data_IF_086782302473
#
_entry.id   IF_086782302473
#
_cell.length_a   1.000
_cell.length_b   1.000
_cell.length_c   1.000
_cell.angle_alpha   90.00
_cell.angle_beta   90.00
_cell.angle_gamma   90.00
#
_symmetry.space_group_name_H-M   'P 1'
#
loop_
_entity.id
_entity.type
_entity.pdbx_description
1 polymer ?
#
# COMPACT_ATOMS: atom_id res chain seq x y z
N UNK A 1 13.03 -66.38 17.69
CA UNK A 1 11.74 -66.64 16.81
C UNK A 1 11.25 -65.18 17.28
N UNK A 2 10.92 -64.26 16.63
CA UNK A 2 10.57 -62.94 16.68
C UNK A 2 11.52 -61.83 16.87
N UNK A 3 12.24 -61.55 15.95
CA UNK A 3 12.79 -59.60 15.60
C UNK A 3 11.34 -58.96 16.11
N UNK A 4 11.36 -57.86 16.58
CA UNK A 4 11.30 -56.85 16.33
C UNK A 4 11.78 -55.67 16.11
N UNK A 5 11.65 -55.27 14.97
CA UNK A 5 12.40 -53.73 14.17
C UNK A 5 11.24 -52.87 14.83
N UNK A 6 11.65 -51.81 16.38
CA UNK A 6 10.47 -50.58 15.99
C UNK A 6 11.34 -49.75 14.79
N UNK A 7 10.75 -49.78 13.83
CA UNK A 7 11.21 -48.80 12.90
C UNK A 7 10.14 -47.15 13.33
N UNK A 8 11.51 -46.65 13.70
CA UNK A 8 11.05 -45.05 13.50
C UNK A 8 10.68 -44.41 12.71
N UNK A 9 10.07 -44.49 12.26
CA UNK A 9 9.32 -43.26 11.06
C UNK A 9 10.07 -41.81 11.34
N UNK A 10 10.76 -41.65 11.20
CA UNK A 10 11.25 -39.98 10.85
C UNK A 10 10.64 -39.54 9.82
N UNK A 11 9.52 -38.56 10.03
CA UNK A 11 8.69 -37.84 9.34
C UNK A 11 9.57 -36.68 7.91
N UNK A 12 9.89 -36.99 7.20
CA UNK A 12 10.80 -36.21 5.93
C UNK A 12 10.50 -34.55 6.33
N UNK A 13 11.35 -33.75 7.20
CA UNK A 13 11.15 -32.49 6.87
C UNK A 13 11.63 -32.34 5.48
N UNK A 14 10.83 -32.37 4.85
CA UNK A 14 11.19 -31.42 3.46
C UNK A 14 9.87 -29.79 3.26
N UNK A 15 10.40 -28.63 3.99
CA UNK A 15 10.15 -28.23 3.72
C UNK A 15 10.97 -27.31 2.11
N UNK A 16 10.04 -27.75 1.23
CA UNK A 16 10.23 -27.68 0.45
C UNK A 16 8.96 -26.22 -0.02
N UNK A 17 9.28 -25.21 0.45
CA UNK A 17 8.60 -23.96 -0.12
C UNK A 17 8.65 -23.89 -1.48
N UNK A 18 7.44 -24.53 -2.30
CA UNK A 18 7.02 -24.32 -3.44
C UNK A 18 7.04 -22.78 -3.49
N UNK A 19 7.83 -22.40 -4.41
CA UNK A 19 8.21 -20.66 -5.20
C UNK A 19 6.57 -20.45 -5.42
N UNK A 20 6.12 -20.14 -4.95
CA UNK A 20 4.46 -20.04 -5.42
C UNK A 20 4.72 -18.52 -6.34
N UNK A 21 3.58 -18.96 -7.16
CA UNK A 21 3.58 -17.35 -8.10
C UNK A 21 3.28 -15.99 -7.48
N UNK A 22 3.40 -15.45 -7.54
CA UNK A 22 2.49 -13.58 -7.52
C UNK A 22 1.20 -14.13 -7.62
N UNK A 23 0.41 -13.16 -6.90
CA UNK A 23 -0.94 -12.65 -6.84
C UNK A 23 -1.34 -11.52 -7.35
N UNK A 24 -1.79 -11.39 -8.46
CA UNK A 24 -2.40 -9.95 -8.99
C UNK A 24 -4.05 -9.65 -9.51
N UNK A 25 -4.41 -9.14 -8.41
CA UNK A 25 -5.86 -8.00 -8.59
C UNK A 25 -5.92 -7.40 -10.00
N UNK A 26 -7.28 -7.59 -10.25
CA UNK A 26 -7.55 -7.33 -11.54
C UNK A 26 -8.94 -7.39 -11.76
N UNK A 27 -9.47 -5.72 -12.25
CA UNK A 27 -10.99 -5.87 -12.47
C UNK A 27 -10.87 -5.52 -13.89
N UNK A 28 -11.78 -6.04 -14.63
CA UNK A 28 -11.82 -6.35 -16.47
C UNK A 28 -13.44 -7.19 -16.45
N UNK A 29 -13.69 -6.52 -18.18
CA UNK A 29 -14.93 -6.63 -18.53
C UNK A 29 -14.75 -8.20 -19.55
N UNK A 30 -16.06 -9.19 -19.07
CA UNK A 30 -15.68 -10.55 -19.94
C UNK A 30 -16.39 -10.01 -21.31
N UNK A 31 -15.82 -10.30 -22.38
CA UNK A 31 -16.26 -9.61 -23.96
C UNK A 31 -17.41 -10.42 -24.02
N UNK A 32 -17.83 -11.50 -23.46
CA UNK A 32 -18.63 -12.66 -23.88
C UNK A 32 -20.03 -12.20 -22.68
N UNK A 33 -20.07 -12.27 -21.73
CA UNK A 33 -21.17 -11.96 -20.67
C UNK A 33 -21.36 -10.30 -20.89
N UNK A 34 -20.28 -9.52 -21.27
CA UNK A 34 -20.25 -8.08 -20.59
C UNK A 34 -20.21 -7.85 -19.03
N UNK A 35 -20.36 -8.66 -18.55
CA UNK A 35 -19.85 -8.58 -16.76
C UNK A 35 -18.41 -7.94 -16.54
N UNK A 36 -19.15 -6.99 -16.00
CA UNK A 36 -17.44 -6.13 -14.94
C UNK A 36 -17.13 -6.84 -13.59
N UNK A 37 -16.16 -7.40 -13.68
CA UNK A 37 -15.95 -8.20 -12.18
C UNK A 37 -14.21 -8.00 -12.16
N UNK A 38 -14.14 -7.88 -10.35
CA UNK A 38 -12.67 -8.05 -9.54
C UNK A 38 -12.23 -9.49 -9.27
N UNK A 39 -11.76 -10.30 -9.75
CA UNK A 39 -10.78 -11.80 -9.24
C UNK A 39 -9.14 -10.83 -9.02
N UNK A 40 -8.34 -12.63 -9.23
CA UNK A 40 -7.17 -12.44 -9.28
C UNK A 40 -6.38 -13.78 -9.92
N UNK A 41 -5.16 -13.03 -10.11
CA UNK A 41 -4.63 -14.23 -11.36
C UNK A 41 -3.11 -14.75 -10.27
N UNK A 42 -2.58 -15.71 -10.90
CA UNK A 42 -1.15 -15.85 -10.42
C UNK A 42 -0.29 -15.90 -11.55
N UNK A 43 0.71 -15.16 -11.73
CA UNK A 43 1.09 -15.06 -12.66
C UNK A 43 3.18 -14.48 -12.26
N UNK A 44 3.73 -14.33 -13.11
CA UNK A 44 5.16 -14.17 -12.56
C UNK A 44 5.35 -12.87 -12.35
N UNK A 45 4.75 -12.14 -13.18
CA UNK A 45 4.92 -10.58 -13.58
C UNK A 45 3.73 -9.93 -13.80
N UNK A 46 3.24 -8.22 -13.43
CA UNK A 46 2.41 -7.69 -14.27
C UNK A 46 2.17 -7.66 -15.75
N UNK A 47 2.78 -7.86 -16.48
CA UNK A 47 3.42 -7.98 -18.03
C UNK A 47 2.26 -9.26 -18.20
N UNK A 48 3.15 -10.31 -18.10
CA UNK A 48 2.61 -11.95 -17.74
C UNK A 48 0.66 -11.99 -16.93
N UNK A 49 0.61 -10.85 -16.03
CA UNK A 49 -0.76 -11.16 -16.04
C UNK A 49 -2.20 -10.80 -16.88
N UNK A 50 -1.44 -9.36 -17.58
CA UNK A 50 -2.15 -8.90 -18.68
C UNK A 50 -2.20 -9.59 -19.59
N UNK A 51 -1.04 -9.96 -20.37
CA UNK A 51 -1.17 -11.07 -21.76
C UNK A 51 -1.92 -12.44 -21.11
N UNK A 52 -2.10 -12.87 -20.27
CA UNK A 52 -2.96 -14.02 -20.09
C UNK A 52 -4.48 -13.45 -19.94
N UNK A 53 -4.72 -12.28 -19.10
CA UNK A 53 -5.97 -11.72 -19.46
C UNK A 53 -6.60 -11.50 -20.77
N UNK A 54 -5.71 -10.90 -21.36
CA UNK A 54 -5.78 -10.48 -22.85
C UNK A 54 -6.40 -11.65 -23.54
N UNK A 55 -5.57 -13.23 -23.80
CA UNK A 55 -5.69 -14.35 -24.07
C UNK A 55 -6.76 -14.69 -23.54
N UNK A 56 -7.24 -14.30 -21.94
CA UNK A 56 -8.59 -15.04 -21.73
C UNK A 56 -9.81 -14.28 -22.49
N UNK A 57 -9.91 -13.74 -23.22
CA UNK A 57 -10.73 -12.52 -23.77
C UNK A 57 -11.72 -11.58 -22.73
N UNK A 58 -10.38 -10.80 -22.29
CA UNK A 58 -11.16 -9.78 -21.18
C UNK A 58 -10.55 -8.90 -21.78
N UNK A 59 -11.73 -7.54 -21.52
CA UNK A 59 -11.62 -6.49 -22.55
C UNK A 59 -11.11 -5.28 -21.12
N UNK A 60 -11.13 -4.20 -21.10
CA UNK A 60 -10.59 -3.12 -20.32
C UNK A 60 -10.42 -3.54 -18.96
N UNK A 61 -9.26 -4.30 -18.90
CA UNK A 61 -8.52 -4.92 -17.65
C UNK A 61 -7.85 -3.64 -16.79
N UNK A 62 -7.59 -3.30 -15.60
CA UNK A 62 -7.36 -2.45 -14.60
C UNK A 62 -6.31 -3.47 -13.73
N UNK A 63 -5.40 -3.46 -13.73
CA UNK A 63 -4.68 -4.20 -12.37
C UNK A 63 -4.24 -3.25 -11.11
N UNK A 64 -4.98 -3.89 -10.02
CA UNK A 64 -4.44 -3.09 -8.96
C UNK A 64 -3.66 -3.78 -7.98
N UNK A 65 -2.78 -4.43 -8.74
CA UNK A 65 -1.52 -5.05 -7.99
C UNK A 65 -0.36 -5.07 -8.65
N UNK A 66 0.99 -4.04 -8.65
CA UNK A 66 1.85 -4.18 -9.13
C UNK A 66 3.36 -5.05 -8.31
N UNK A 67 3.95 -5.35 -9.18
CA UNK A 67 5.40 -6.52 -8.79
C UNK A 67 5.58 -5.76 -7.43
N UNK A 68 6.02 -4.81 -6.89
CA UNK A 68 6.15 -4.19 -5.67
C UNK A 68 4.76 -4.98 -4.88
N UNK A 69 3.87 -4.72 -4.78
CA UNK A 69 2.97 -5.00 -3.73
C UNK A 69 2.14 -6.76 -4.08
N UNK A 70 2.95 -7.15 -5.14
CA UNK A 70 2.80 -8.62 -5.55
C UNK A 70 3.73 -9.54 -4.46
N UNK A 71 4.86 -9.10 -4.73
CA UNK A 71 6.20 -9.39 -4.12
C UNK A 71 6.19 -9.51 -2.39
N UNK A 72 5.78 -7.74 -2.38
CA UNK A 72 5.04 -7.89 -0.69
C UNK A 72 4.59 -9.11 0.24
N UNK A 73 3.40 -9.21 -1.04
CA UNK A 73 1.75 -10.02 -0.25
C UNK A 73 2.58 -11.05 -0.33
N UNK A 74 3.50 -11.82 -1.09
CA UNK A 74 3.84 -13.19 -1.09
C UNK A 74 4.94 -13.26 0.14
N UNK A 75 5.54 -12.47 0.66
CA UNK A 75 6.07 -12.11 1.77
C UNK A 75 5.54 -11.82 3.25
N UNK A 76 4.19 -11.48 2.67
CA UNK A 76 3.62 -11.88 4.58
C UNK A 76 3.29 -13.11 5.26
N UNK A 77 3.48 -12.93 6.03
CA UNK A 77 3.69 -13.82 7.29
C UNK A 77 2.39 -14.71 7.58
N UNK A 78 1.42 -13.95 7.08
CA UNK A 78 -0.06 -14.72 7.13
C UNK A 78 -0.97 -14.12 5.66
N UNK A 79 -1.23 -14.59 4.44
CA UNK A 79 -0.88 -14.50 3.38
C UNK A 79 -2.97 -14.34 3.74
N UNK A 80 -3.28 -13.35 3.22
CA UNK A 80 -4.99 -13.12 3.48
C UNK A 80 -5.14 -13.94 1.71
N UNK A 81 -5.85 -14.83 1.70
CA UNK A 81 -6.04 -15.54 0.89
C UNK A 81 -7.55 -15.40 0.34
N UNK A 82 -7.70 -15.12 -0.72
CA UNK A 82 -8.82 -14.70 -1.67
C UNK A 82 -9.78 -16.03 -0.95
N UNK A 83 -10.28 -16.05 0.27
CA UNK A 83 -11.63 -17.29 0.20
C UNK A 83 -12.76 -16.48 0.01
N UNK A 84 -13.81 -17.44 0.50
CA UNK A 84 -15.19 -17.08 0.77
C UNK A 84 -15.50 -16.09 1.52
N UNK A 85 -14.81 -15.52 2.35
CA UNK A 85 -14.82 -14.95 3.03
C UNK A 85 -14.63 -13.22 2.71
N UNK A 86 -13.66 -13.02 1.66
CA UNK A 86 -13.08 -11.78 1.54
C UNK A 86 -12.56 -12.03 0.45
N UNK A 87 -13.61 -11.14 -0.86
CA UNK A 87 -13.14 -11.42 -2.22
C UNK A 87 -12.39 -10.40 -2.93
N UNK A 88 -12.13 -10.63 -3.78
CA UNK A 88 -10.82 -9.50 -4.14
C UNK A 88 -11.64 -8.10 -4.51
N UNK A 89 -12.83 -7.90 -5.01
CA UNK A 89 -13.37 -6.81 -4.68
C UNK A 89 -13.45 -6.05 -3.35
N UNK A 90 -13.31 -6.68 -2.34
CA UNK A 90 -13.56 -6.32 -1.33
C UNK A 90 -12.12 -5.38 -0.74
N UNK A 91 -10.92 -6.68 -1.03
CA UNK A 91 -9.47 -5.99 -1.15
C UNK A 91 -9.35 -4.78 -1.51
N UNK A 92 -9.52 -4.38 -3.20
CA UNK A 92 -9.18 -3.64 -3.98
C UNK A 92 -10.42 -2.02 -3.20
N UNK A 93 -11.87 -2.33 -2.49
CA UNK A 93 -12.16 -1.64 -2.08
C UNK A 93 -11.85 -0.64 -0.63
N UNK A 94 -11.13 -1.93 0.28
CA UNK A 94 -10.55 -1.65 1.96
C UNK A 94 -9.55 -0.46 1.23
N UNK A 95 -8.73 -0.02 0.11
CA UNK A 95 -7.49 0.91 -0.29
C UNK A 95 -8.35 1.91 0.16
N UNK A 96 -9.52 2.35 -0.40
CA UNK A 96 -10.08 4.11 -0.19
C UNK A 96 -11.60 4.04 0.64
N UNK A 97 -11.80 2.35 1.55
CA UNK A 97 -12.62 2.57 2.71
C UNK A 97 -12.18 2.71 4.31
N UNK A 98 -12.83 4.11 4.38
CA UNK A 98 -12.43 4.36 5.51
C UNK A 98 -12.49 3.95 7.23
N UNK A 99 -11.91 3.88 8.25
CA UNK A 99 -12.36 2.67 9.71
C UNK A 99 -14.12 2.50 9.77
N UNK A 100 -14.56 3.97 9.23
CA UNK A 100 -15.97 3.62 9.29
C UNK A 100 -16.95 2.76 8.21
N UNK A 101 -16.34 2.60 6.92
CA UNK A 101 -16.82 1.90 6.30
C UNK A 101 -16.34 0.28 6.50
N UNK A 102 -15.15 0.35 6.86
CA UNK A 102 -14.96 -1.01 7.21
C UNK A 102 -14.99 -1.31 8.57
N UNK A 103 -15.89 -0.74 9.55
CA UNK A 103 -16.60 -1.32 10.55
C UNK A 103 -18.09 -1.66 10.03
N UNK A 104 -18.46 -0.50 9.17
CA UNK A 104 -19.70 -1.31 8.42
C UNK A 104 -19.95 -2.39 7.91
N UNK A 105 -18.97 -2.74 7.19
CA UNK A 105 -18.84 -3.90 6.29
C UNK A 105 -18.43 -5.02 7.19
N UNK A 106 -17.66 -4.84 8.46
CA UNK A 106 -17.63 -6.21 9.23
C UNK A 106 -18.61 -6.45 10.32
N UNK A 107 -19.15 -5.61 10.31
CA UNK A 107 -20.74 -5.30 11.41
C UNK A 107 -21.43 -6.26 10.63
N UNK A 108 -21.94 -5.76 8.98
CA UNK A 108 -22.80 -5.93 7.86
C UNK A 108 -22.69 -7.61 7.83
N UNK A 109 -20.83 -8.51 7.69
CA UNK A 109 -20.33 -9.43 7.43
C UNK A 109 -20.64 -10.27 8.68
N UNK A 110 -20.74 -9.99 9.93
CA UNK A 110 -20.58 -10.30 11.15
C UNK A 110 -22.23 -10.88 11.24
N UNK A 111 -23.48 -10.20 10.96
CA UNK A 111 -24.69 -10.27 11.00
C UNK A 111 -25.33 -11.42 10.12
N UNK A 112 -24.81 -11.07 8.89
CA UNK A 112 -24.73 -12.30 7.88
C UNK A 112 -24.52 -13.57 8.62
N UNK A 113 -23.58 -13.23 8.68
CA UNK A 113 -22.65 -15.25 9.33
C UNK A 113 -23.82 -15.60 10.70
N UNK A 114 -24.34 -14.57 11.75
CA UNK A 114 -25.19 -15.05 12.93
C UNK A 114 -26.52 -14.92 12.53
N UNK A 115 -27.16 -14.62 11.03
CA UNK A 115 -28.48 -14.73 10.68
C UNK A 115 -29.42 -15.98 11.34
N UNK A 116 -28.74 -16.70 11.40
CA UNK A 116 -29.99 -18.11 11.42
C UNK A 116 -29.62 -18.19 13.04
N UNK A 117 -28.87 -17.62 13.54
CA UNK A 117 -28.70 -18.26 15.16
C UNK A 117 -29.46 -17.21 15.71
N UNK A 118 -29.44 -15.56 15.03
CA UNK A 118 -30.68 -14.99 15.45
C UNK A 118 -31.76 -15.19 15.76
N UNK A 119 -32.42 -15.05 14.20
CA UNK A 119 -33.61 -15.98 14.05
C UNK A 119 -34.35 -16.83 14.82
N UNK A 120 -33.28 -17.76 15.18
CA UNK A 120 -33.92 -19.54 15.73
C UNK A 120 -33.82 -18.43 17.40
N UNK A 121 -33.07 -17.86 17.83
CA UNK A 121 -32.93 -17.66 19.16
C UNK A 121 -34.28 -16.07 19.17
N UNK A 122 -34.49 -15.56 18.82
CA UNK A 122 -35.88 -14.34 18.14
C UNK A 122 -37.11 -15.54 18.13
N UNK A 123 -36.97 -16.40 17.75
CA UNK A 123 -37.98 -17.55 17.59
C UNK A 123 -38.37 -18.38 18.48
N UNK A 124 -37.41 -18.86 19.50
CA UNK A 124 -37.59 -19.35 20.79
C UNK A 124 -37.94 -17.82 21.57
N UNK A 125 -37.57 -17.39 21.89
CA UNK A 125 -37.59 -16.31 22.23
C UNK A 125 -39.29 -16.00 22.54
N UNK A 126 -39.72 -15.61 21.11
CA UNK A 126 -40.77 -15.19 20.93
C UNK A 126 -41.62 -16.57 21.33
N UNK A 127 -41.65 -17.39 20.86
CA UNK A 127 -42.51 -18.84 21.94
C UNK A 127 -42.58 -18.86 23.51
N UNK A 128 -41.74 -18.35 24.19
CA UNK A 128 -41.61 -18.50 25.30
C UNK A 128 -42.46 -17.09 25.84
N UNK A 129 -42.52 -16.03 25.58
CA UNK A 129 -43.60 -15.12 25.73
C UNK A 129 -44.32 -15.21 25.26
N UNK A 130 -45.51 -16.29 24.59
CA UNK A 130 -46.24 -16.43 24.49
C UNK A 130 -47.19 -17.59 25.05
N UNK A 131 -46.45 -18.00 26.11
CA UNK A 131 -47.01 -18.94 27.11
C UNK A 131 -47.08 -17.82 28.27
N UNK A 132 -48.20 -17.83 28.76
CA UNK A 132 -49.36 -17.09 29.85
C UNK A 132 -48.56 -17.92 31.10
N UNK A 133 -47.23 -18.42 31.79
CA UNK A 133 -47.13 -19.09 33.26
C UNK A 133 -45.75 -18.13 33.23
N UNK A 134 -46.39 -17.33 34.62
CA UNK A 134 -45.66 -16.83 35.36
C UNK A 134 -43.50 -16.92 35.58
N UNK A 135 -43.47 -18.52 35.80
CA UNK A 135 -42.45 -18.74 36.05
C UNK A 135 -41.52 -18.38 34.64
N UNK A 136 -42.19 -19.10 33.21
CA UNK A 136 -41.78 -18.42 32.26
C UNK A 136 -41.54 -17.02 31.85
N UNK A 137 -42.44 -16.23 32.51
CA UNK A 137 -42.05 -14.63 32.24
C UNK A 137 -40.61 -14.12 33.04
N UNK A 138 -39.98 -14.82 33.97
CA UNK A 138 -38.67 -14.38 34.55
C UNK A 138 -37.61 -15.02 33.52
N UNK A 139 -37.75 -16.17 33.09
CA UNK A 139 -36.63 -16.87 31.98
C UNK A 139 -36.94 -15.63 30.47
N UNK A 140 -37.98 -15.18 30.20
CA UNK A 140 -38.23 -14.43 29.21
C UNK A 140 -37.40 -13.60 29.33
N UNK A 141 -37.52 -12.76 30.87
CA UNK A 141 -36.53 -11.38 30.82
C UNK A 141 -34.97 -11.57 30.65
N UNK A 142 -34.26 -12.79 31.44
CA UNK A 142 -33.37 -12.75 30.97
C UNK A 142 -32.86 -13.52 29.78
N UNK A 143 -33.80 -14.23 28.59
CA UNK A 143 -33.67 -14.65 27.70
C UNK A 143 -33.36 -13.45 26.55
N UNK A 144 -34.50 -12.41 27.11
CA UNK A 144 -34.72 -11.16 26.65
C UNK A 144 -33.08 -10.11 26.63
N UNK A 145 -32.48 -10.02 27.68
CA UNK A 145 -31.46 -9.49 27.67
C UNK A 145 -29.99 -10.68 27.13
N UNK A 146 -29.82 -11.97 27.28
CA UNK A 146 -29.65 -12.39 26.64
C UNK A 146 -29.13 -12.38 24.83
N UNK A 147 -30.58 -12.56 24.49
CA UNK A 147 -30.86 -11.85 22.59
C UNK A 147 -30.07 -10.53 22.50
N UNK A 148 -30.87 -9.63 23.47
CA UNK A 148 -29.87 -8.41 23.53
C UNK A 148 -28.31 -8.09 23.47
N UNK A 149 -27.81 -8.55 24.32
CA UNK A 149 -26.35 -8.89 23.99
C UNK A 149 -25.53 -9.58 22.71
N UNK A 150 -26.35 -10.71 22.07
CA UNK A 150 -26.48 -11.21 20.99
C UNK A 150 -26.32 -10.39 19.75
N UNK A 151 -27.45 -9.78 19.89
CA UNK A 151 -27.57 -8.64 18.97
C UNK A 151 -27.00 -7.57 19.16
N UNK A 152 -26.20 -7.06 20.22
CA UNK A 152 -25.03 -6.09 20.47
C UNK A 152 -23.34 -6.75 19.87
N UNK A 153 -23.40 -7.89 19.65
CA UNK A 153 -22.13 -8.53 19.55
C UNK A 153 -21.45 -8.40 18.61
N UNK A 154 -22.23 -7.84 17.13
CA UNK A 154 -20.97 -8.24 15.77
C UNK A 154 -21.01 -6.84 15.85
N UNK A 155 -21.43 -5.98 16.19
CA UNK A 155 -21.57 -4.42 16.23
C UNK A 155 -20.24 -3.81 17.39
N UNK A 156 -19.84 -4.53 18.30
CA UNK A 156 -18.89 -4.68 19.37
C UNK A 156 -17.97 -5.13 19.17
N UNK A 157 -17.97 -6.28 18.52
CA UNK A 157 -16.75 -7.34 17.93
C UNK A 157 -16.30 -6.33 16.58
N UNK A 158 -17.25 -5.81 15.59
CA UNK A 158 -16.75 -5.08 14.69
C UNK A 158 -15.82 -3.33 14.97
N UNK A 159 -16.22 -2.96 16.10
CA UNK A 159 -15.85 -1.83 16.63
C UNK A 159 -14.59 -2.26 17.18
N UNK A 160 -14.61 -3.35 17.86
CA UNK A 160 -13.01 -3.92 19.00
C UNK A 160 -12.15 -4.27 17.61
N UNK A 161 -12.71 -4.93 16.63
CA UNK A 161 -11.46 -5.31 15.37
C UNK A 161 -11.10 -4.16 14.58
N UNK A 162 -12.24 -2.63 14.65
CA UNK A 162 -11.46 -1.62 13.59
C UNK A 162 -10.69 -0.83 14.51
N UNK A 163 -10.78 -0.84 15.88
CA UNK A 163 -9.92 0.02 16.77
C UNK A 163 -8.56 -0.49 16.58
N UNK A 164 -8.66 -1.96 17.26
CA UNK A 164 -7.08 -2.35 17.69
C UNK A 164 -7.11 -3.54 16.03
N UNK A 165 -6.96 -3.12 15.13
CA UNK A 165 -6.64 -3.47 13.44
C UNK A 165 -5.05 -3.11 13.47
N UNK A 166 -4.40 -4.47 12.91
CA UNK A 166 -3.02 -4.24 12.87
C UNK A 166 -2.57 -2.82 11.60
N UNK A 167 -3.52 -3.29 10.32
CA UNK A 167 -3.73 -2.30 9.69
C UNK A 167 -3.74 -0.73 10.27
N UNK A 168 -4.58 -0.04 10.81
CA UNK A 168 -4.92 0.88 11.48
C UNK A 168 -3.42 1.33 12.13
N UNK A 169 -2.82 0.34 13.04
CA UNK A 169 -1.03 0.65 13.97
C UNK A 169 -0.07 0.80 12.79
N UNK A 170 -0.38 0.49 11.56
CA UNK A 170 0.19 0.14 10.38
C UNK A 170 0.37 1.34 9.90
N UNK A 171 -1.24 2.01 9.58
CA UNK A 171 -1.06 3.32 9.07
C UNK A 171 -0.60 4.37 9.76
N UNK A 172 -0.22 4.31 11.21
CA UNK A 172 -0.34 5.06 12.20
C UNK A 172 1.75 5.41 11.81
N UNK A 173 2.31 4.31 11.81
CA UNK A 173 3.48 3.88 11.34
C UNK A 173 3.46 4.90 10.23
N UNK A 174 2.90 4.54 8.97
CA UNK A 174 3.35 5.34 7.55
C UNK A 174 2.80 6.83 7.66
N UNK A 175 2.29 6.97 8.65
CA UNK A 175 1.67 8.43 8.83
C UNK A 175 3.04 9.40 9.82
N UNK A 176 3.36 8.54 10.80
CA UNK A 176 4.36 9.28 11.42
C UNK A 176 5.82 9.31 10.61
N UNK A 177 6.22 8.18 9.18
CA UNK A 177 7.10 8.04 8.58
C UNK A 177 7.29 8.92 7.71
N UNK A 178 5.87 9.12 7.17
CA UNK A 178 5.69 10.40 6.22
C UNK A 178 5.69 11.42 6.59
N UNK A 179 5.77 11.45 7.79
CA UNK A 179 5.73 13.38 8.76
C UNK A 179 7.55 12.93 9.21
N UNK A 180 8.54 12.39 9.03
CA UNK A 180 9.77 12.48 9.26
C UNK A 180 9.93 12.11 11.29
N UNK A 181 8.90 11.45 11.87
CA UNK A 181 8.40 11.59 12.56
C UNK A 181 9.56 9.62 13.39
N UNK A 182 10.65 10.19 13.03
CA UNK A 182 11.78 8.64 12.68
C UNK A 182 11.29 8.11 14.41
N UNK A 183 11.34 8.72 15.32
CA UNK A 183 11.57 8.23 16.56
C UNK A 183 10.04 7.30 17.06
N UNK A 184 9.53 8.07 16.41
CA UNK A 184 7.53 7.37 16.74
C UNK A 184 7.51 6.42 16.14
N UNK A 185 8.08 6.12 14.52
CA UNK A 185 8.30 5.01 13.98
C UNK A 185 9.36 3.85 14.65
N UNK A 186 10.44 4.08 15.24
CA UNK A 186 11.17 3.04 15.80
C UNK A 186 10.62 2.42 16.87
N UNK A 187 9.71 3.57 17.76
CA UNK A 187 8.67 3.05 18.96
C UNK A 187 7.50 2.12 18.88
N UNK A 188 7.08 2.46 17.36
CA UNK A 188 5.77 1.36 17.60
C UNK A 188 5.92 0.62 16.68
N UNK A 189 7.19 0.41 15.74
CA UNK A 189 7.34 -0.53 14.65
C UNK A 189 7.43 -2.05 15.32
N UNK A 190 8.00 -2.37 16.34
CA UNK A 190 8.11 -3.53 17.05
C UNK A 190 6.85 -4.03 17.64
N UNK A 191 5.52 -3.46 17.71
CA UNK A 191 4.33 -4.26 17.94
C UNK A 191 3.71 -4.37 16.81
N UNK A 192 4.14 -4.11 15.40
CA UNK A 192 3.53 -4.43 14.18
C UNK A 192 4.36 -5.55 13.42
N UNK A 193 5.72 -5.73 13.75
CA UNK A 193 6.64 -5.99 12.99
C UNK A 193 6.17 -8.08 12.36
N UNK A 194 5.25 -8.52 13.75
CA UNK A 194 5.08 -9.71 13.45
C UNK A 194 4.17 -9.93 11.94
N UNK A 195 3.40 -8.92 11.89
CA UNK A 195 2.16 -8.18 10.79
C UNK A 195 2.97 -7.74 9.65
N UNK A 196 4.28 -7.92 9.67
CA UNK A 196 4.81 -7.64 8.15
C UNK A 196 5.94 -8.14 7.82
N UNK A 197 6.26 -7.95 6.37
CA UNK A 197 7.65 -8.74 5.47
C UNK A 197 8.66 -8.22 6.42
N UNK A 198 9.64 -9.19 6.43
CA UNK A 198 10.77 -8.83 7.05
C UNK A 198 11.21 -7.47 6.37
N UNK A 199 11.75 -7.52 5.17
CA UNK A 199 12.29 -6.55 4.62
C UNK A 199 11.80 -5.17 4.72
N UNK A 200 10.01 -4.98 4.60
CA UNK A 200 9.48 -4.09 4.65
C UNK A 200 9.38 -2.99 6.05
N UNK A 201 9.52 -4.19 7.27
CA UNK A 201 9.43 -4.03 8.88
C UNK A 201 11.07 -3.37 8.44
N UNK A 202 12.12 -4.11 8.68
CA UNK A 202 13.86 -3.80 8.38
C UNK A 202 14.21 -2.13 7.65
N UNK A 203 13.51 -2.43 6.89
CA UNK A 203 14.01 -1.07 5.55
C UNK A 203 13.10 -0.01 6.31
N UNK A 204 12.12 -0.10 6.80
CA UNK A 204 11.16 1.17 7.90
C UNK A 204 12.29 1.14 9.07
N UNK A 205 12.55 0.56 9.54
CA UNK A 205 13.40 0.77 10.62
C UNK A 205 15.16 1.57 10.12
N UNK A 206 15.82 0.73 9.27
CA UNK A 206 17.09 1.32 8.57
C UNK A 206 16.50 3.03 8.13
N UNK A 207 15.56 2.79 7.49
CA UNK A 207 15.25 4.53 7.22
C UNK A 207 15.08 5.34 7.78
N UNK A 208 14.56 5.04 9.16
CA UNK A 208 13.79 5.94 10.27
C UNK A 208 15.09 6.00 11.21
N UNK A 209 16.37 5.35 11.30
CA UNK A 209 17.43 5.40 11.67
C UNK A 209 18.66 6.46 11.13
N UNK A 210 18.62 6.28 9.38
CA UNK A 210 19.12 7.27 8.33
C UNK A 210 18.26 8.91 8.63
N UNK A 211 17.04 8.61 8.80
CA UNK A 211 16.38 10.01 8.88
C UNK A 211 16.89 10.86 10.07
N UNK A 212 17.66 9.74 11.05
CA UNK A 212 17.86 10.97 12.71
C UNK A 212 19.46 10.45 12.09
N UNK A 213 20.19 10.57 11.25
CA UNK A 213 21.41 10.88 10.81
C UNK A 213 22.68 9.74 11.05
N UNK A 214 22.05 8.30 11.58
CA UNK A 214 22.16 7.30 12.00
C UNK A 214 22.36 6.16 10.54
N UNK A 215 23.03 6.60 9.69
CA UNK A 215 22.97 5.96 8.34
C UNK A 215 23.53 4.60 8.94
N UNK A 216 24.90 4.30 9.53
CA UNK A 216 25.65 3.13 9.80
C UNK A 216 24.88 1.91 10.20
N UNK A 217 24.12 2.15 11.16
CA UNK A 217 23.16 1.21 12.05
C UNK A 217 22.12 0.93 10.90
N UNK A 218 21.76 2.00 10.10
CA UNK A 218 20.65 1.49 9.18
C UNK A 218 20.66 0.58 8.32
N UNK A 219 22.03 0.54 7.89
CA UNK A 219 22.96 -0.28 7.01
C UNK A 219 23.31 -1.19 7.46
N UNK A 220 23.61 -1.73 8.73
CA UNK A 220 23.99 -3.01 9.37
C UNK A 220 22.69 -3.67 9.43
N UNK A 221 21.20 -3.03 9.55
CA UNK A 221 20.09 -3.77 9.59
C UNK A 221 19.99 -4.23 8.18
N UNK A 222 20.05 -3.69 7.11
CA UNK A 222 19.61 -4.09 5.65
C UNK A 222 20.84 -4.94 5.06
N UNK A 223 22.06 -5.02 5.80
CA UNK A 223 22.82 -5.58 5.50
C UNK A 223 22.68 -7.48 5.58
N UNK A 224 21.99 -7.68 6.36
CA UNK A 224 22.05 -9.42 6.17
C UNK A 224 20.72 -9.71 5.38
N UNK A 225 20.08 -8.99 4.59
CA UNK A 225 18.88 -9.00 3.85
C UNK A 225 19.29 -9.38 2.18
N UNK A 226 20.84 -8.76 2.06
CA UNK A 226 20.94 -9.06 0.47
C UNK A 226 21.03 -10.18 0.43
N UNK A 227 21.28 -11.20 1.19
CA UNK A 227 21.21 -12.76 0.50
C UNK A 227 20.43 -13.73 1.04
N UNK A 228 19.27 -12.93 1.41
CA UNK A 228 17.84 -14.02 1.60
C UNK A 228 17.62 -14.41 0.61
N UNK A 229 16.90 -15.83 0.05
CA UNK A 229 16.58 -15.76 -0.97
C UNK A 229 15.05 -15.58 -1.27
N UNK A 230 14.31 -15.43 -0.10
CA UNK A 230 12.63 -14.84 -0.36
C UNK A 230 12.46 -13.37 -0.73
N UNK A 231 14.07 -12.74 -0.63
CA UNK A 231 13.70 -11.01 -0.99
C UNK A 231 14.26 -11.40 -2.79
N UNK A 232 13.61 -10.52 -3.59
CA UNK A 232 13.75 -10.80 -4.64
C UNK A 232 15.13 -9.43 -4.70
N UNK A 233 16.17 -9.65 -5.08
CA UNK A 233 17.62 -8.65 -5.33
C UNK A 233 16.94 -7.37 -5.50
N UNK A 234 16.48 -6.88 -6.80
CA UNK A 234 15.48 -5.77 -6.80
C UNK A 234 15.19 -5.33 -6.14
N UNK A 235 14.24 -5.68 -4.87
CA UNK A 235 13.46 -5.23 -3.92
C UNK A 235 14.16 -4.55 -2.73
N UNK A 236 15.51 -5.75 -2.71
CA UNK A 236 16.65 -5.21 -1.57
C UNK A 236 16.88 -3.88 -1.94
N UNK A 237 17.35 -4.15 -3.41
CA UNK A 237 17.87 -2.73 -4.00
C UNK A 237 16.87 -1.33 -3.99
N UNK A 238 16.06 -1.40 -4.13
CA UNK A 238 14.74 -0.19 -4.12
C UNK A 238 14.52 -0.06 -2.57
N UNK A 239 14.64 -0.70 -1.93
CA UNK A 239 14.70 -0.49 -0.21
C UNK A 239 15.54 0.12 0.27
N UNK A 240 16.58 -0.27 -0.02
CA UNK A 240 18.00 0.61 0.61
C UNK A 240 18.18 1.60 -0.23
N UNK A 241 17.96 2.05 -1.47
CA UNK A 241 17.64 3.14 -1.78
C UNK A 241 17.26 4.34 -1.66
N UNK A 242 16.00 3.67 -0.29
CA UNK A 242 14.91 4.70 0.24
C UNK A 242 15.89 5.08 1.65
N UNK A 243 16.47 3.87 1.98
CA UNK A 243 17.28 4.42 3.33
C UNK A 243 18.43 5.25 3.04
N UNK A 244 19.42 5.33 2.03
CA UNK A 244 20.09 6.47 1.20
C UNK A 244 19.28 7.61 0.89
N UNK A 245 18.01 7.75 0.45
CA UNK A 245 17.34 9.05 0.51
C UNK A 245 16.93 9.35 1.61
N UNK A 246 16.47 8.81 2.77
CA UNK A 246 16.54 9.63 4.19
C UNK A 246 17.48 10.17 4.77
N UNK A 247 18.82 9.64 4.22
CA UNK A 247 20.36 9.88 5.10
C UNK A 247 20.58 11.13 3.86
N UNK A 248 19.83 11.75 3.31
CA UNK A 248 20.28 12.39 2.09
C UNK A 248 21.34 12.24 1.05
N UNK A 249 22.02 10.87 1.03
CA UNK A 249 22.65 10.61 -0.04
C UNK A 249 22.08 10.41 -0.96
N UNK A 250 21.95 11.31 -2.10
CA UNK A 250 20.81 10.85 -3.34
C UNK A 250 21.70 10.01 -4.49
N UNK A 251 22.99 10.15 -4.53
CA UNK A 251 23.93 9.71 -5.84
C UNK A 251 23.91 8.43 -5.54
N UNK A 252 24.05 7.92 -4.44
CA UNK A 252 24.13 6.49 -3.62
C UNK A 252 22.37 5.65 -3.88
N UNK A 253 21.29 6.88 -3.88
CA UNK A 253 20.35 6.10 -3.99
C UNK A 253 20.12 6.15 -5.24
N UNK A 254 20.59 7.10 -6.43
CA UNK A 254 20.67 7.12 -7.81
C UNK A 254 21.21 5.60 -8.35
N UNK A 255 22.24 5.26 -7.65
CA UNK A 255 23.13 4.31 -8.08
C UNK A 255 22.05 2.53 -8.19
N UNK A 256 21.45 2.82 -6.74
CA UNK A 256 20.84 1.61 -6.42
C UNK A 256 19.50 1.11 -7.33
N UNK A 257 18.93 2.63 -7.60
CA UNK A 257 17.64 2.60 -8.27
C UNK A 257 18.22 2.01 -9.74
N UNK A 258 19.11 2.61 -10.04
CA UNK A 258 19.51 1.80 -11.68
C UNK A 258 19.90 0.63 -11.47
N UNK A 259 20.76 -0.06 -10.30
CA UNK A 259 21.00 -1.37 -10.31
C UNK A 259 19.50 -2.08 -9.55
N UNK A 260 18.77 -1.46 -8.80
CA UNK A 260 17.35 -2.15 -9.20
C UNK A 260 16.94 -2.48 -10.53
N UNK A 261 16.23 -1.54 -11.59
CA UNK A 261 16.17 -1.34 -12.09
C UNK A 261 16.84 -2.32 -13.31
N UNK A 262 17.81 -2.38 -13.95
CA UNK A 262 19.04 -3.18 -14.30
C UNK A 262 18.88 -4.99 -14.02
N UNK A 263 18.39 -4.99 -12.39
CA UNK A 263 18.44 -6.30 -12.05
C UNK A 263 16.65 -6.58 -12.65
N UNK A 264 15.78 -5.93 -12.52
CA UNK A 264 14.63 -6.51 -13.38
C UNK A 264 13.97 -5.19 -14.45
N UNK A 265 14.37 -5.24 -16.02
CA UNK A 265 13.71 -4.08 -16.32
C UNK A 265 12.71 -3.65 -16.84
N UNK A 266 11.62 -4.77 -16.76
CA UNK A 266 10.41 -5.05 -16.97
C UNK A 266 9.44 -4.38 -15.54
N UNK A 267 10.08 -4.71 -14.98
CA UNK A 267 9.13 -3.67 -13.86
C UNK A 267 9.22 -2.21 -13.81
N UNK A 268 7.81 -1.90 -13.82
CA UNK A 268 7.56 -0.32 -14.36
C UNK A 268 7.65 0.42 -12.97
N UNK A 269 7.56 0.15 -11.62
CA UNK A 269 7.92 0.60 -10.72
C UNK A 269 9.06 1.00 -10.57
N UNK A 270 10.25 0.31 -11.06
CA UNK A 270 12.01 0.63 -11.01
C UNK A 270 12.01 1.63 -11.64
N UNK A 271 11.60 1.81 -13.20
CA UNK A 271 11.54 2.47 -14.03
C UNK A 271 11.15 4.06 -14.13
N UNK A 272 9.95 4.23 -12.88
CA UNK A 272 9.24 4.81 -12.45
C UNK A 272 10.56 5.41 -11.14
N UNK A 273 10.74 5.03 -9.94
CA UNK A 273 11.57 5.19 -9.60
C UNK A 273 12.77 5.66 -9.25
N UNK A 274 13.51 4.87 -10.77
CA UNK A 274 14.49 5.44 -11.12
C UNK A 274 14.48 6.95 -11.86
N UNK A 275 13.77 6.95 -12.61
CA UNK A 275 13.14 8.38 -13.30
C UNK A 275 12.68 9.29 -12.47
N UNK A 276 12.54 8.81 -11.18
CA UNK A 276 11.89 10.14 -10.60
C UNK A 276 13.32 10.69 -9.62
N UNK A 277 14.27 9.47 -9.38
CA UNK A 277 15.65 10.14 -8.84
C UNK A 277 16.47 10.86 -9.81
N UNK A 278 16.59 10.32 -10.95
CA UNK A 278 17.10 11.68 -11.41
C UNK A 278 16.63 12.96 -11.84
N UNK A 279 15.29 12.64 -12.12
CA UNK A 279 14.47 13.97 -11.64
C UNK A 279 14.82 15.32 -10.27
N UNK A 280 14.76 14.31 -9.40
CA UNK A 280 15.12 15.29 -8.09
C UNK A 280 16.66 15.68 -8.12
N UNK A 281 17.41 14.99 -8.85
CA UNK A 281 18.74 15.53 -9.09
C UNK A 281 19.03 16.35 -9.89
N UNK A 282 18.18 16.85 -11.18
CA UNK A 282 18.07 17.56 -12.14
C UNK A 282 18.97 16.92 -12.89
N UNK A 283 19.57 15.53 -13.17
CA UNK A 283 20.21 14.55 -14.36
C UNK A 283 19.27 14.07 -15.50
N UNK A 284 19.68 14.16 -16.34
CA UNK A 284 19.93 13.32 -17.56
C UNK A 284 17.95 13.21 -17.80
N UNK A 285 17.74 14.25 -18.09
CA UNK A 285 16.16 14.60 -18.76
C UNK A 285 15.39 13.79 -19.50
N UNK A 286 16.36 12.99 -20.85
CA UNK A 286 16.28 12.39 -22.21
C UNK A 286 16.17 11.09 -21.62
N UNK A 287 16.69 10.51 -20.88
CA UNK A 287 16.73 9.42 -19.71
C UNK A 287 15.47 9.05 -19.17
N UNK A 288 15.42 10.06 -18.30
CA UNK A 288 14.02 9.95 -17.62
C UNK A 288 12.64 10.22 -18.19
N UNK A 289 12.60 11.07 -19.27
CA UNK A 289 12.19 11.17 -20.14
C UNK A 289 11.21 9.75 -20.62
N UNK A 290 12.78 8.70 -21.34
CA UNK A 290 12.57 7.50 -21.70
C UNK A 290 12.10 6.90 -20.89
N UNK A 291 12.14 6.68 -19.11
CA UNK A 291 12.08 5.22 -18.35
C UNK A 291 10.48 5.52 -18.31
N UNK A 292 9.90 6.99 -18.35
CA UNK A 292 8.50 7.25 -18.02
C UNK A 292 7.73 6.89 -19.50
N UNK A 293 8.24 7.10 -20.40
CA UNK A 293 7.35 6.76 -21.93
C UNK A 293 8.06 5.03 -21.57
N UNK A 294 8.42 3.96 -21.77
CA UNK A 294 8.22 2.85 -21.35
C UNK A 294 7.76 2.04 -20.31
N UNK A 295 8.05 2.78 -19.18
CA UNK A 295 6.84 2.39 -17.90
C UNK A 295 5.04 2.56 -18.36
N UNK A 296 4.93 3.59 -18.94
CA UNK A 296 3.46 3.58 -19.53
C UNK A 296 3.16 2.73 -20.77
N UNK A 297 4.16 2.37 -21.46
CA UNK A 297 4.16 1.55 -22.05
C UNK A 297 4.18 0.20 -21.81
N UNK A 298 4.20 -0.41 -20.68
CA UNK A 298 3.98 -1.90 -19.82
C UNK A 298 2.48 -1.35 -19.02
N UNK A 299 1.79 -2.44 -18.46
CA UNK A 299 0.60 -2.35 -17.10
C UNK A 299 1.39 -1.99 -15.79
N UNK A 300 0.59 -0.69 -15.78
CA UNK A 300 0.39 0.10 -14.93
C UNK A 300 -0.64 -0.43 -13.70
N UNK A 301 -0.27 -0.69 -12.39
CA UNK A 301 -1.65 -0.75 -11.45
C UNK A 301 -2.22 0.79 -11.27
N UNK A 302 -3.75 0.74 -10.98
CA UNK A 302 -4.12 1.68 -11.39
C UNK A 302 -3.55 2.73 -9.80
N UNK A 303 -3.02 2.19 -8.51
CA UNK A 303 -2.41 3.08 -7.59
C UNK A 303 -0.95 3.52 -8.45
N UNK A 304 -0.10 2.76 -9.63
CA UNK A 304 1.04 3.45 -10.30
C UNK A 304 0.67 4.43 -11.17
N UNK A 305 -0.65 4.53 -11.87
CA UNK A 305 -0.98 5.30 -12.66
C UNK A 305 -1.35 6.75 -11.85
N UNK A 306 -1.42 6.87 -10.67
CA UNK A 306 -1.79 8.02 -10.25
C UNK A 306 -0.08 8.69 -10.00
N UNK A 307 0.69 8.04 -9.68
CA UNK A 307 2.20 8.74 -9.73
C UNK A 307 2.51 9.17 -11.20
N UNK A 308 1.95 8.35 -12.06
CA UNK A 308 2.81 8.83 -13.73
C UNK A 308 2.83 10.72 -14.04
N UNK A 309 1.53 11.09 -13.73
CA UNK A 309 1.44 12.86 -13.60
C UNK A 309 2.33 13.74 -13.15
N UNK A 310 2.15 12.99 -11.64
CA UNK A 310 3.60 13.75 -11.06
C UNK A 310 4.64 13.98 -11.01
N UNK A 311 5.54 12.43 -11.49
CA UNK A 311 5.91 12.17 -12.36
C UNK A 311 6.98 12.97 -13.87
N UNK A 312 6.00 12.92 -14.44
CA UNK A 312 5.79 13.78 -15.88
C UNK A 312 5.61 15.23 -15.54
N UNK A 313 5.14 15.52 -14.49
CA UNK A 313 5.32 17.10 -14.08
C UNK A 313 6.69 17.82 -13.59
N UNK A 314 7.00 16.84 -13.34
CA UNK A 314 8.67 16.84 -12.64
C UNK A 314 9.77 16.97 -13.53
N UNK A 315 9.25 16.26 -14.56
CA UNK A 315 10.03 16.49 -15.55
C UNK A 315 9.58 17.80 -16.65
N UNK A 316 8.92 17.96 -16.92
CA UNK A 316 8.11 19.21 -17.59
C UNK A 316 8.91 20.59 -16.58
N UNK A 317 8.71 20.41 -15.61
CA UNK A 317 9.49 21.63 -14.28
C UNK A 317 10.89 21.42 -14.85
N UNK A 318 11.71 20.39 -14.81
CA UNK A 318 13.39 20.45 -15.13
C UNK A 318 13.38 20.69 -16.80
N UNK A 319 12.24 20.77 -17.68
CA UNK A 319 12.49 20.79 -19.39
C UNK A 319 12.29 22.71 -19.16
N UNK A 320 11.67 23.50 -18.25
CA UNK A 320 11.25 24.95 -18.72
C UNK A 320 9.90 24.50 -19.09
N UNK A 321 9.01 23.75 -18.94
CA UNK A 321 7.75 23.83 -19.83
C UNK A 321 7.17 23.86 -18.79
N UNK A 322 6.50 24.86 -17.57
CA UNK A 322 6.09 25.15 -17.05
C UNK A 322 4.49 25.14 -16.92
N UNK A 323 3.70 25.63 -17.64
CA UNK A 323 2.61 25.74 -18.07
C UNK A 323 2.05 23.56 -17.91
N UNK A 324 2.69 22.99 -18.68
CA UNK A 324 2.40 21.62 -18.93
C UNK A 324 3.03 21.00 -17.36
N UNK A 325 3.65 21.32 -16.84
CA UNK A 325 4.26 21.03 -15.27
C UNK A 325 3.41 21.29 -14.38
N UNK A 326 2.56 22.46 -14.36
CA UNK A 326 1.19 22.39 -13.51
C UNK A 326 0.12 21.53 -13.60
N UNK A 327 -0.25 21.32 -15.02
CA UNK A 327 -1.24 20.43 -15.36
C UNK A 327 -1.57 19.07 -15.41
N UNK A 328 -0.02 18.50 -15.47
CA UNK A 328 0.60 16.81 -15.17
C UNK A 328 0.30 16.96 -12.96
N UNK A 329 1.17 17.95 -12.33
CA UNK A 329 0.59 17.90 -11.47
C UNK A 329 -0.36 18.53 -10.94
N UNK A 330 -1.21 19.07 -11.10
CA UNK A 330 -2.83 18.61 -10.82
C UNK A 330 -3.54 17.86 -11.15
N UNK A 331 -2.95 17.35 -12.49
CA UNK A 331 -3.80 15.61 -12.72
C UNK A 331 -3.60 14.33 -11.61
N UNK A 332 -2.33 14.69 -11.06
CA UNK A 332 -1.62 13.73 -10.04
C UNK A 332 -2.39 13.83 -8.31
N UNK A 333 -2.14 15.15 -8.31
CA UNK A 333 -2.92 15.82 -7.27
C UNK A 333 -4.81 14.80 -7.31
N UNK A 334 -5.04 15.05 -8.38
CA UNK A 334 -6.63 15.60 -8.36
C UNK A 334 -6.95 13.46 -8.06
N UNK A 335 -6.08 13.04 -8.72
CA UNK A 335 -6.42 11.29 -9.09
C UNK A 335 -6.15 10.57 -7.67
N UNK A 336 -4.86 11.49 -6.87
CA UNK A 336 -5.00 11.18 -5.63
C UNK A 336 -5.62 11.30 -3.79
N UNK A 337 -6.89 12.28 -4.83
CA UNK A 337 -8.11 12.57 -3.86
C UNK A 337 -8.45 11.62 -3.26
N UNK A 338 -9.31 10.47 -4.04
CA UNK A 338 -9.64 9.44 -4.02
C UNK A 338 -9.20 8.58 -2.38
N UNK A 339 -7.60 8.82 -2.22
CA UNK A 339 -6.88 8.16 -0.89
C UNK A 339 -6.40 9.09 -0.02
N UNK A 340 -6.52 10.08 0.26
CA UNK A 340 -6.13 11.14 1.08
C UNK A 340 -6.62 10.70 2.49
N UNK A 341 -8.02 10.24 2.85
CA UNK A 341 -8.05 10.11 3.73
C UNK A 341 -7.90 8.78 4.49
N UNK A 342 -7.43 7.94 3.53
CA UNK A 342 -7.18 6.50 3.74
C UNK A 342 -5.63 6.44 3.89
N UNK A 343 -5.48 6.30 3.07
CA UNK A 343 -3.69 6.48 2.79
C UNK A 343 -2.58 7.31 3.35
N UNK A 344 -1.73 7.01 3.96
CA UNK A 344 -0.81 7.96 4.59
C UNK A 344 0.09 8.59 3.24
N UNK A 345 0.28 7.54 2.54
CA UNK A 345 1.43 7.70 1.23
C UNK A 345 0.68 8.67 0.12
N UNK A 346 -0.91 8.93 -0.29
CA UNK A 346 -1.16 9.91 -0.73
C UNK A 346 -1.47 10.91 -0.52
N UNK A 347 -1.10 11.21 0.52
CA UNK A 347 -1.10 12.89 1.17
C UNK A 347 0.04 13.25 1.01
N UNK A 348 1.40 12.66 1.36
CA UNK A 348 2.87 12.93 0.45
C UNK A 348 2.87 13.07 -0.84
N UNK A 349 2.16 12.62 -1.41
CA UNK A 349 2.51 12.99 -2.87
C UNK A 349 1.41 13.87 -3.43
N UNK A 350 0.26 13.98 -3.16
CA UNK A 350 -0.18 15.16 -2.99
C UNK A 350 0.48 16.55 -2.65
N UNK A 351 1.30 16.65 -1.58
CA UNK A 351 1.69 17.78 -0.86
C UNK A 351 3.21 17.82 -1.65
N UNK A 352 3.61 16.82 -2.35
CA UNK A 352 5.00 16.75 -3.26
C UNK A 352 4.39 17.16 -5.12
N UNK A 353 2.69 17.36 -5.74
CA UNK A 353 2.62 17.60 -6.62
C UNK A 353 2.14 19.00 -6.21
N UNK A 354 1.67 19.11 -5.28
CA UNK A 354 1.53 20.98 -4.62
C UNK A 354 2.90 21.59 -4.51
N UNK A 355 3.85 20.80 -4.71
CA UNK A 355 5.32 22.15 -4.25
C UNK A 355 5.56 21.84 -5.78
N UNK A 356 5.32 21.10 -6.79
CA UNK A 356 6.31 21.46 -8.14
C UNK A 356 5.06 22.41 -8.80
N UNK A 357 3.85 21.72 -8.40
CA UNK A 357 2.79 23.20 -9.15
C UNK A 357 2.92 23.82 -8.64
N UNK A 358 3.59 24.58 -7.23
CA UNK A 358 3.45 25.86 -6.77
C UNK A 358 4.89 26.77 -7.55
N UNK A 359 6.07 25.54 -7.84
CA UNK A 359 7.27 26.12 -8.90
C UNK A 359 7.11 26.20 -10.03
N UNK A 360 6.18 25.70 -10.64
CA UNK A 360 5.58 25.80 -11.68
C UNK A 360 4.54 27.51 -12.13
N UNK A 361 4.18 27.70 -11.01
CA UNK A 361 3.25 28.48 -10.99
C UNK A 361 3.99 29.91 -10.48
N UNK A 362 5.27 29.98 -10.10
CA UNK A 362 6.59 31.00 -9.34
C UNK A 362 6.63 31.17 -11.29
N UNK A 363 7.62 29.91 -11.42
CA UNK A 363 8.45 30.61 -13.29
C UNK A 363 6.98 30.88 -13.81
N UNK A 364 5.98 31.04 -13.98
CA UNK A 364 4.97 31.49 -14.62
C UNK A 364 4.46 33.04 -14.32
N UNK A 365 4.89 33.45 -13.15
CA UNK A 365 4.79 34.87 -12.65
C UNK A 365 3.60 35.02 -11.67
N UNK A 366 2.91 33.47 -11.62
CA UNK A 366 1.38 33.51 -10.94
C UNK A 366 1.78 33.54 -9.34
N UNK A 367 2.56 34.63 -8.75
CA UNK A 367 3.20 34.43 -7.60
C UNK A 367 2.41 33.88 -6.39
N UNK A 368 0.99 34.97 -6.37
CA UNK A 368 0.00 34.77 -4.99
C UNK A 368 -0.42 32.98 -5.09
N UNK A 369 -0.62 32.71 -6.50
CA UNK A 369 -1.01 31.31 -6.13
C UNK A 369 -0.08 30.25 -5.88
N UNK A 370 1.19 30.31 -6.35
CA UNK A 370 2.41 29.76 -6.15
C UNK A 370 2.58 29.60 -4.98
N UNK A 371 2.29 30.77 -3.64
CA UNK A 371 2.17 31.01 -2.53
C UNK A 371 1.71 30.30 -2.06
N UNK A 372 0.16 30.17 -1.87
CA UNK A 372 -0.74 29.74 -1.21
C UNK A 372 -0.95 28.17 -1.41
N UNK A 373 -0.28 27.67 -2.50
CA UNK A 373 -0.64 26.11 -3.05
C UNK A 373 1.31 25.64 -2.02
N UNK A 374 2.19 26.44 -2.12
CA UNK A 374 3.73 26.11 -1.73
C UNK A 374 3.51 25.66 0.22
N UNK A 375 2.73 26.61 0.46
CA UNK A 375 2.69 27.00 2.10
C UNK A 375 1.74 25.85 2.18
N UNK A 376 0.80 25.14 1.55
CA UNK A 376 -0.33 24.21 1.88
C UNK A 376 0.81 22.74 1.86
N UNK A 377 1.96 22.72 1.16
CA UNK A 377 2.58 21.47 1.10
C UNK A 377 3.97 21.28 2.07
N UNK A 378 4.15 22.79 2.26
CA UNK A 378 5.51 23.20 3.17
C UNK A 378 5.97 22.62 4.66
N UNK A 379 4.54 22.37 5.22
CA UNK A 379 5.26 21.42 6.29
C UNK A 379 5.78 20.27 6.37
N UNK A 380 4.91 19.42 5.48
CA UNK A 380 5.81 18.17 4.82
C UNK A 380 7.06 17.70 4.79
N UNK A 381 7.59 19.03 3.47
CA UNK A 381 8.62 19.22 3.24
C UNK A 381 9.65 19.17 4.09
N UNK A 382 9.46 20.20 5.57
CA UNK A 382 10.31 20.56 6.27
C UNK A 382 10.89 19.71 7.21
N UNK A 383 9.07 18.42 7.36
CA UNK A 383 9.28 17.25 8.73
C UNK A 383 10.24 16.41 7.46
N UNK A 384 9.87 15.96 6.38
CA UNK A 384 10.87 14.96 5.49
C UNK A 384 12.33 15.86 5.06
N UNK A 385 12.64 16.93 5.10
CA UNK A 385 14.05 17.31 5.01
C UNK A 385 14.31 17.60 3.53
N UNK A 386 12.79 18.07 2.81
CA UNK A 386 13.01 17.90 1.66
C UNK A 386 13.65 19.36 0.85
N UNK A 387 14.66 19.77 1.13
CA UNK A 387 15.59 20.89 0.85
C UNK A 387 15.65 21.25 -0.87
N UNK A 388 15.99 20.41 -1.20
CA UNK A 388 16.26 20.70 -2.79
C UNK A 388 14.69 21.52 -3.61
N UNK A 389 13.75 20.60 -2.94
CA UNK A 389 12.33 21.26 -3.75
C UNK A 389 12.24 22.63 -2.78
N UNK A 390 12.21 22.51 -1.54
CA UNK A 390 11.98 24.14 -1.25
C UNK A 390 13.25 25.34 -1.40
N UNK A 391 14.25 25.01 -2.00
CA UNK A 391 15.27 25.55 -1.89
C UNK A 391 14.89 26.46 -3.76
N UNK A 392 14.27 24.99 -4.43
CA UNK A 392 14.13 25.27 -5.79
C UNK A 392 12.96 26.43 -5.60
N UNK A 393 12.22 26.35 -5.28
CA UNK A 393 10.65 27.55 -4.89
C UNK A 393 11.52 28.59 -4.42
N UNK A 394 12.40 28.61 -3.50
CA UNK A 394 12.98 29.98 -3.06
C UNK A 394 13.73 30.65 -3.85
N UNK A 395 14.37 30.04 -4.94
CA UNK A 395 15.25 30.51 -6.12
C UNK A 395 14.56 31.21 -7.18
N UNK A 396 13.50 30.54 -7.09
CA UNK A 396 12.24 31.33 -8.53
C UNK A 396 11.76 32.23 -7.80
N UNK A 397 11.38 32.57 -6.23
CA UNK A 397 10.91 34.00 -6.02
C UNK A 397 11.36 34.83 -5.60
N UNK A 398 12.59 34.57 -6.33
CA UNK A 398 13.91 35.67 -5.79
C UNK A 398 14.49 35.93 -6.87
N UNK A 399 13.67 35.90 -8.35
CA UNK A 399 14.50 36.19 -9.69
C UNK A 399 13.03 37.50 -9.56
#
# INVERSE_FOLDING_TARGET
MIDSQKSTRQAPTTSQQTIRMPEYFYTATDRLTRKRETNSIEAASAQEALCELETAELDKIVLHTDDVAAAVSQMMPRKVSVNEDITASDYVSFRTIGDFGFFVYLTKNLYWQARWGLLVSSGLLLFVFLEENDFQRTYANIGLLVLFCLWLAPPVIALYATLFSPTRKYNQIQEDFYWGRWDEVLRRLPRVRKHLPLIEARAREAASLAGLGRLDEGLQIMGPLADQPEIPHWMYLSRLAEVYEYADQMEQCLALRKQAYEAQPENSVLKLGYANTLLKLNLDSPLAHQLIEEAEAQPLSDLLQLFVPITKGHLELNLGHYQRAFFQCLEGEKGLKPFISTQPFARVYADVARAYAAIALAELGETEKAEALFQSALPRLEALKSTRTIDRYRETTKR
#
